data_IF_251646662199
#
_entry.id   IF_251646662199
#
_cell.length_a   1.000
_cell.length_b   1.000
_cell.length_c   1.000
_cell.angle_alpha   90.00
_cell.angle_beta   90.00
_cell.angle_gamma   90.00
#
_symmetry.space_group_name_H-M   'P 1'
#
loop_
_entity.id
_entity.type
_entity.pdbx_description
1 polymer ?
#
# COMPACT_ATOMS: atom_id res chain seq x y z
N UNK A 1 -8.59 -22.58 -0.52
CA UNK A 1 -8.64 -22.51 -0.24
C UNK A 1 -8.82 -21.12 -0.16
N UNK A 2 -8.92 -21.46 -0.51
CA UNK A 2 -8.39 -20.48 0.40
C UNK A 2 -8.64 -19.16 -0.82
N UNK A 3 -9.12 -19.05 -1.22
CA UNK A 3 -9.16 -18.44 -1.34
C UNK A 3 -9.07 -16.87 -1.05
N UNK A 4 -8.67 -16.12 -1.26
CA UNK A 4 -8.73 -15.19 -1.05
C UNK A 4 -7.88 -14.44 -1.45
N UNK A 5 -7.12 -14.64 -2.17
CA UNK A 5 -6.33 -14.24 -2.79
C UNK A 5 -6.23 -13.15 -3.26
N UNK A 6 -6.46 -12.04 -2.45
CA UNK A 6 -6.49 -10.97 -2.51
C UNK A 6 -4.73 -10.38 -2.88
N UNK A 7 -3.90 -10.97 -2.55
CA UNK A 7 -2.27 -10.42 -1.78
C UNK A 7 -1.36 -11.49 -3.26
N UNK A 8 -1.66 -11.26 -4.31
CA UNK A 8 -0.98 -12.03 -5.13
C UNK A 8 0.05 -10.53 -5.21
N UNK A 9 1.16 -11.75 -6.11
CA UNK A 9 2.74 -10.25 -6.53
C UNK A 9 1.95 -9.85 -7.02
N UNK A 10 1.27 -9.26 -8.34
CA UNK A 10 1.34 -7.72 -8.54
C UNK A 10 0.31 -7.06 -7.52
N UNK A 11 -0.24 -7.27 -6.68
CA UNK A 11 -0.68 -6.48 -5.26
C UNK A 11 0.14 -6.03 -4.61
N UNK A 12 1.41 -6.87 -4.21
CA UNK A 12 2.26 -6.93 -4.03
C UNK A 12 3.13 -5.65 -4.11
N UNK A 13 3.61 -5.69 -5.40
CA UNK A 13 4.42 -4.65 -6.17
C UNK A 13 3.73 -3.44 -5.95
N UNK A 14 2.03 -3.38 -6.13
CA UNK A 14 1.79 -2.24 -6.00
C UNK A 14 1.42 -1.44 -4.97
N UNK A 15 1.41 -2.57 -3.74
CA UNK A 15 1.65 -2.04 -2.30
C UNK A 15 2.90 -1.51 -2.17
N UNK A 16 3.99 -1.96 -3.03
CA UNK A 16 4.78 -1.45 -2.15
C UNK A 16 5.82 -0.11 -2.97
N UNK A 17 5.21 0.21 -4.14
CA UNK A 17 5.06 1.21 -4.88
C UNK A 17 4.18 2.50 -4.07
N UNK A 18 3.22 2.06 -3.71
CA UNK A 18 2.52 3.04 -3.27
C UNK A 18 3.11 3.53 -1.53
N UNK A 19 4.08 2.42 -1.15
CA UNK A 19 4.68 2.76 0.02
C UNK A 19 5.62 3.58 -0.21
N UNK A 20 6.50 3.28 -1.08
CA UNK A 20 7.25 4.55 -1.80
C UNK A 20 7.32 5.31 -1.96
N UNK A 21 6.03 5.90 -2.72
CA UNK A 21 5.61 7.05 -3.20
C UNK A 21 5.63 7.80 -1.76
N UNK A 22 4.88 7.06 -0.94
CA UNK A 22 4.21 7.81 0.58
C UNK A 22 5.37 8.29 1.24
N UNK A 23 6.27 7.51 1.31
CA UNK A 23 7.66 7.91 1.71
C UNK A 23 8.08 9.01 1.23
N UNK A 24 8.49 9.01 -0.25
CA UNK A 24 8.73 10.04 -0.83
C UNK A 24 8.29 11.71 -0.28
N UNK A 25 6.86 10.99 -0.23
CA UNK A 25 5.83 12.33 -0.05
C UNK A 25 6.52 13.30 0.99
N UNK A 26 6.55 12.11 2.35
CA UNK A 26 6.56 12.47 3.78
C UNK A 26 8.35 13.33 3.97
N UNK A 27 9.29 12.60 3.34
CA UNK A 27 10.39 13.30 3.16
C UNK A 27 10.31 14.90 2.52
N UNK A 28 9.75 14.86 1.76
CA UNK A 28 9.66 16.20 1.02
C UNK A 28 8.22 17.37 1.57
N UNK A 29 7.76 16.71 2.66
CA UNK A 29 6.52 17.06 3.19
C UNK A 29 5.66 17.81 2.28
N UNK A 30 5.06 16.40 1.83
CA UNK A 30 4.13 16.57 0.38
C UNK A 30 2.80 16.15 0.95
N UNK A 31 2.05 16.21 0.10
CA UNK A 31 0.50 15.73 0.24
C UNK A 31 0.65 14.41 -0.39
N UNK A 32 -0.22 13.18 0.29
CA UNK A 32 -0.01 11.96 -0.94
C UNK A 32 -1.91 11.56 -1.20
N UNK A 33 -1.68 11.57 -1.62
CA UNK A 33 -2.83 11.53 -2.46
C UNK A 33 -4.01 11.10 -2.11
N UNK A 34 -5.51 11.06 -1.17
CA UNK A 34 -6.13 10.16 -0.70
C UNK A 34 -6.73 9.39 -1.05
N UNK A 35 -6.74 9.36 -2.24
CA UNK A 35 -7.66 7.79 -3.26
C UNK A 35 -6.74 6.75 -3.05
N UNK A 36 -4.80 7.16 -3.56
CA UNK A 36 -3.66 6.38 -3.26
C UNK A 36 -3.64 5.64 -2.14
N UNK A 37 -3.93 6.65 -0.99
CA UNK A 37 -3.77 6.06 0.53
C UNK A 37 -4.27 5.57 0.83
N UNK A 38 -6.37 5.59 0.62
CA UNK A 38 -7.22 4.40 0.71
C UNK A 38 -6.91 3.13 -0.03
N UNK A 39 -6.05 3.31 -1.31
CA UNK A 39 -5.87 2.18 -1.38
C UNK A 39 -4.94 1.04 -1.03
N UNK A 40 -4.04 2.14 -0.52
CA UNK A 40 -2.69 1.45 0.07
C UNK A 40 -3.20 1.15 1.41
N UNK A 41 -3.97 1.44 2.17
CA UNK A 41 -4.88 0.66 3.58
C UNK A 41 -5.36 0.11 3.13
N UNK A 42 -6.02 -0.36 2.10
CA UNK A 42 -6.83 -1.03 1.61
C UNK A 42 -6.15 -2.28 1.67
N UNK A 43 -4.98 -2.31 0.93
CA UNK A 43 -3.89 -3.36 0.79
C UNK A 43 -3.52 -4.36 2.20
N UNK A 44 -3.15 -2.79 3.00
CA UNK A 44 -2.77 -3.37 4.36
C UNK A 44 -3.50 -4.18 5.35
N UNK A 45 -4.71 -3.73 5.06
CA UNK A 45 -6.04 -4.25 5.96
C UNK A 45 -6.31 -5.73 5.36
N UNK A 46 -6.41 -5.74 4.12
CA UNK A 46 -6.45 -7.13 3.13
C UNK A 46 -5.59 -8.35 3.40
N UNK A 47 -4.16 -7.51 3.32
CA UNK A 47 -3.33 -8.88 3.12
C UNK A 47 -2.36 -8.38 4.48
N UNK A 48 -2.94 -7.84 5.42
CA UNK A 48 -2.20 -7.62 6.56
C UNK A 48 -0.34 -7.81 6.45
N UNK A 49 -0.46 -6.72 5.67
CA UNK A 49 1.09 -6.10 5.65
C UNK A 49 1.49 -4.79 6.05
N UNK A 50 2.53 -4.92 6.42
CA UNK A 50 2.72 -3.80 8.00
C UNK A 50 3.13 -2.44 6.72
N UNK A 51 2.42 -1.33 6.90
CA UNK A 51 2.10 0.19 6.60
C UNK A 51 3.96 0.79 7.13
N UNK A 52 3.65 0.70 8.27
CA UNK A 52 5.02 1.31 9.30
C UNK A 52 5.96 0.65 8.78
N UNK A 53 7.31 0.82 8.55
CA UNK A 53 8.24 0.08 8.52
C UNK A 53 8.69 -0.43 9.65
#
# INVERSE_FOLDING_TARGET
>A
MSGKESCSLKDKKRFEQLKAEFNQKQAKQETFSEKKWNVFIDYAKNCNWSILK
#
